data_IF_131194078683
#
_entry.id   IF_131194078683
#
_cell.length_a   1.000
_cell.length_b   1.000
_cell.length_c   1.000
_cell.angle_alpha   90.00
_cell.angle_beta   90.00
_cell.angle_gamma   90.00
#
_symmetry.space_group_name_H-M   'P 1'
#
loop_
_entity.id
_entity.type
_entity.pdbx_description
1 polymer ?
#
# COMPACT_ATOMS: atom_id res chain seq x y z
N UNK A 1 -9.50 -2.06 17.64
CA UNK A 1 -8.74 -2.17 16.48
C UNK A 1 -9.28 -0.90 15.36
N UNK A 2 -8.41 -0.07 14.95
CA UNK A 2 -8.84 0.66 14.02
C UNK A 2 -8.54 0.62 12.85
N UNK A 3 -9.81 -0.01 12.03
CA UNK A 3 -9.39 -0.01 10.68
C UNK A 3 -9.79 1.39 9.97
N UNK A 4 -9.03 2.50 9.46
CA UNK A 4 -10.05 3.36 8.70
C UNK A 4 -9.93 3.70 7.21
N UNK A 5 -11.15 2.97 6.95
CA UNK A 5 -10.88 2.81 5.60
C UNK A 5 -10.97 4.10 4.67
N UNK A 6 -10.61 4.37 4.00
CA UNK A 6 -10.15 5.79 3.24
C UNK A 6 -11.23 5.36 1.67
N UNK A 7 -12.05 5.93 1.66
CA UNK A 7 -12.73 5.50 0.05
C UNK A 7 -12.12 6.00 -0.77
N UNK A 8 -12.43 6.16 -1.87
CA UNK A 8 -11.80 7.29 -3.38
C UNK A 8 -11.76 8.71 -3.19
N UNK A 9 -13.25 8.99 -2.26
CA UNK A 9 -13.16 10.45 -2.21
C UNK A 9 -12.32 11.32 -0.80
N UNK A 10 -12.08 10.26 0.52
CA UNK A 10 -11.26 11.07 1.43
C UNK A 10 -9.80 10.96 0.75
N UNK A 11 -9.76 10.44 0.05
CA UNK A 11 -7.90 10.48 -0.54
C UNK A 11 -7.74 12.02 -1.50
N UNK A 12 -8.98 12.37 -2.41
CA UNK A 12 -8.95 13.47 -2.88
C UNK A 12 -8.93 14.89 -2.11
N UNK A 13 -9.29 14.38 -1.00
CA UNK A 13 -9.50 16.12 0.16
C UNK A 13 -8.51 15.97 0.65
N UNK A 14 -7.32 14.99 0.94
CA UNK A 14 -6.10 15.15 1.77
C UNK A 14 -4.81 15.80 0.53
N UNK A 15 -5.06 15.64 -0.87
CA UNK A 15 -4.45 16.62 -1.67
C UNK A 15 -4.80 17.80 -1.85
N UNK A 16 -5.90 18.42 -1.20
CA UNK A 16 -6.03 20.02 -1.30
C UNK A 16 -6.09 20.39 -0.31
N UNK A 17 -5.69 19.75 1.72
CA UNK A 17 -5.30 20.11 2.73
C UNK A 17 -4.01 20.26 3.13
N UNK A 18 -2.78 19.64 2.45
CA UNK A 18 -1.25 19.55 2.54
C UNK A 18 -1.10 20.96 2.81
N UNK A 19 -1.49 22.09 2.09
CA UNK A 19 -0.99 23.24 1.37
C UNK A 19 -0.59 24.42 2.63
N UNK A 20 -1.15 23.94 3.85
CA UNK A 20 -0.65 25.12 5.11
C UNK A 20 -0.46 24.43 6.73
N UNK A 21 1.00 23.45 6.57
CA UNK A 21 1.84 23.67 7.28
C UNK A 21 2.85 22.45 6.48
N UNK A 22 4.04 23.23 6.54
CA UNK A 22 5.42 23.06 7.02
C UNK A 22 6.27 23.21 5.84
N UNK A 23 7.18 24.22 6.49
CA UNK A 23 8.53 24.64 5.77
C UNK A 23 9.27 23.68 5.07
N UNK A 24 9.58 24.17 4.00
CA UNK A 24 10.96 24.15 2.78
C UNK A 24 11.54 22.11 3.45
N UNK A 25 10.21 21.40 2.65
CA UNK A 25 10.91 19.72 1.81
C UNK A 25 9.38 19.92 0.48
N UNK A 26 10.05 20.13 -0.41
CA UNK A 26 9.19 20.28 -2.02
C UNK A 26 8.76 18.74 -2.18
N UNK A 27 7.37 19.24 -2.02
CA UNK A 27 6.16 18.40 -2.43
C UNK A 27 6.80 17.18 -4.24
N UNK A 28 7.96 16.37 -3.33
CA UNK A 28 8.25 15.65 -4.14
C UNK A 28 6.84 14.31 -4.01
N UNK A 29 6.42 13.90 -5.32
CA UNK A 29 6.06 13.03 -5.76
C UNK A 29 6.59 11.82 -5.46
N UNK A 30 6.12 10.98 -4.95
CA UNK A 30 6.30 10.05 -3.95
C UNK A 30 6.58 8.85 -5.12
N UNK A 31 7.33 8.79 -6.11
CA UNK A 31 7.78 8.19 -7.54
C UNK A 31 8.27 6.91 -6.59
N UNK A 32 7.98 5.62 -7.18
CA UNK A 32 8.36 4.49 -6.89
C UNK A 32 9.60 4.19 -8.05
N UNK A 33 10.89 4.73 -8.06
CA UNK A 33 11.70 4.51 -8.54
C UNK A 33 12.60 3.32 -8.34
N UNK A 34 12.45 3.04 -9.49
CA UNK A 34 13.38 1.91 -9.44
C UNK A 34 12.36 0.00 -8.79
N UNK A 35 11.06 0.62 -9.16
CA UNK A 35 10.17 -0.33 -8.64
C UNK A 35 9.10 -0.62 -9.85
N UNK A 36 9.49 -0.63 -11.22
CA UNK A 36 8.81 -0.28 -12.14
C UNK A 36 8.60 -1.48 -12.94
N UNK A 37 9.57 -2.59 -12.50
CA UNK A 37 9.20 -4.12 -13.30
C UNK A 37 8.41 -4.77 -12.30
N UNK A 38 8.57 -4.58 -11.16
CA UNK A 38 7.79 -4.69 -9.98
C UNK A 38 5.99 -4.39 -10.10
N UNK A 39 6.23 -3.15 -10.42
CA UNK A 39 5.09 -2.54 -10.41
C UNK A 39 4.20 -2.85 -11.93
N UNK A 40 4.56 -3.37 -12.90
CA UNK A 40 3.99 -4.15 -14.40
C UNK A 40 3.59 -5.46 -13.72
N UNK A 41 4.29 -6.27 -13.23
CA UNK A 41 3.55 -7.39 -12.63
C UNK A 41 2.80 -7.63 -11.77
N UNK A 42 3.00 -6.87 -10.72
CA UNK A 42 1.27 -6.47 -10.50
C UNK A 42 0.21 -5.91 -10.96
N UNK A 43 0.56 -5.34 -11.79
CA UNK A 43 -0.67 -4.91 -12.77
C UNK A 43 -1.38 -5.66 -13.39
N UNK A 44 -0.45 -6.58 -13.84
CA UNK A 44 -1.13 -8.08 -14.39
C UNK A 44 -1.73 -8.76 -14.15
N UNK A 45 -1.09 -8.92 -12.76
CA UNK A 45 -2.21 -9.90 -11.26
C UNK A 45 -3.40 -9.32 -10.72
N UNK A 46 -3.46 -7.95 -10.51
CA UNK A 46 -4.33 -7.08 -10.81
C UNK A 46 -5.72 -7.25 -11.57
N UNK A 47 -4.76 -7.34 -12.77
CA UNK A 47 -6.34 -6.60 -13.89
C UNK A 47 -6.68 -8.56 -14.87
N UNK A 48 -5.55 -9.09 -14.21
CA UNK A 48 -5.95 -10.75 -14.77
C UNK A 48 -7.38 -11.23 -14.82
N UNK A 49 -8.09 -12.17 -15.23
CA UNK A 49 -9.17 -12.73 -15.56
C UNK A 49 -9.34 -13.81 -14.83
N UNK A 50 -8.75 -13.91 -13.40
CA UNK A 50 -9.67 -14.57 -12.27
C UNK A 50 -11.40 -13.98 -11.48
N UNK A 51 -12.05 -15.17 -11.37
CA UNK A 51 -13.29 -14.86 -10.77
C UNK A 51 -12.89 -14.62 -9.64
N UNK A 52 -12.19 -15.45 -9.03
CA UNK A 52 -12.62 -15.65 -7.16
C UNK A 52 -11.34 -14.75 -6.73
N UNK A 53 -11.47 -14.17 -5.41
CA UNK A 53 -11.02 -13.40 -4.44
C UNK A 53 -9.47 -14.05 -4.53
N UNK A 54 -8.49 -12.58 -5.07
CA UNK A 54 -7.15 -12.61 -4.75
C UNK A 54 -6.13 -12.06 -3.59
N UNK A 55 -5.29 -12.61 -2.96
CA UNK A 55 -4.51 -11.73 -1.87
C UNK A 55 -3.25 -11.67 -2.36
N UNK A 56 -2.69 -10.23 -2.44
CA UNK A 56 -1.61 -10.44 -3.49
C UNK A 56 -0.47 -9.30 -2.22
N UNK A 57 0.17 -10.27 -1.30
CA UNK A 57 1.51 -9.62 -0.39
C UNK A 57 2.35 -9.02 -1.26
N UNK A 58 2.81 -7.81 -0.71
CA UNK A 58 3.83 -7.44 -0.80
C UNK A 58 5.25 -7.05 0.15
N UNK A 59 6.17 -7.81 0.21
CA UNK A 59 6.73 -7.82 1.16
C UNK A 59 8.23 -7.54 0.98
N UNK A 60 8.69 -7.40 2.18
CA UNK A 60 10.16 -6.11 2.44
C UNK A 60 10.35 -5.98 3.42
N UNK A 61 11.57 -5.47 3.98
CA UNK A 61 12.10 -5.09 5.15
C UNK A 61 11.80 -3.55 5.19
N UNK A 62 11.78 -2.72 6.68
CA UNK A 62 11.10 -1.50 6.88
C UNK A 62 12.13 -0.34 5.75
N UNK A 63 11.75 0.18 5.17
CA UNK A 63 12.33 1.22 4.64
C UNK A 63 12.31 0.71 2.87
N UNK A 64 11.47 -0.49 2.46
CA UNK A 64 11.88 -0.71 0.94
C UNK A 64 10.97 -0.25 0.30
N UNK A 65 9.85 0.63 0.51
CA UNK A 65 9.19 1.34 -0.30
C UNK A 65 7.64 0.25 -0.22
N UNK A 66 7.83 -0.80 0.04
CA UNK A 66 6.01 -1.12 0.06
C UNK A 66 5.08 -0.47 0.29
N UNK A 67 4.84 0.53 1.17
CA UNK A 67 3.90 1.18 1.22
C UNK A 67 3.74 2.24 -0.08
N UNK A 68 4.83 2.76 -0.57
CA UNK A 68 5.28 3.49 -1.71
C UNK A 68 4.20 2.82 -2.92
N UNK A 69 5.05 1.49 -2.97
CA UNK A 69 4.50 0.55 -4.26
C UNK A 69 2.95 0.35 -4.09
N UNK A 70 2.41 0.42 -2.93
CA UNK A 70 0.88 -0.17 -3.30
C UNK A 70 0.31 0.75 -3.12
N UNK A 71 0.80 2.30 -3.50
CA UNK A 71 0.06 3.43 -2.96
C UNK A 71 0.40 3.64 -4.52
N UNK A 72 1.27 3.57 -4.85
CA UNK A 72 1.56 3.90 -6.66
C UNK A 72 0.22 2.94 -7.50
N UNK A 73 0.24 1.79 -7.02
CA UNK A 73 -0.59 1.05 -7.88
C UNK A 73 -2.37 1.52 -7.71
N UNK A 74 -2.69 2.00 -6.34
CA UNK A 74 -3.80 2.31 -6.11
C UNK A 74 -4.69 3.27 -6.47
N UNK A 75 -3.73 4.44 -7.17
CA UNK A 75 -3.35 5.69 -7.60
C UNK A 75 -3.93 5.62 -9.19
N UNK A 76 -3.11 4.04 -9.44
CA UNK A 76 -2.62 4.31 -10.81
C UNK A 76 -4.06 4.22 -11.90
N UNK A 77 -4.54 5.39 -12.72
CA UNK A 77 -5.45 4.89 -13.39
C UNK A 77 -6.33 3.75 -14.00
N UNK A 78 -5.33 2.46 -14.52
CA UNK A 78 -5.90 1.46 -15.11
C UNK A 78 -6.67 0.63 -14.15
N UNK A 79 -6.09 0.87 -12.43
CA UNK A 79 -6.52 0.34 -11.21
C UNK A 79 -7.61 1.01 -10.62
N UNK A 80 -7.97 2.53 -11.14
CA UNK A 80 -8.77 3.43 -10.82
C UNK A 80 -10.16 2.75 -11.69
N UNK A 81 -9.62 2.31 -12.56
CA UNK A 81 -11.35 2.19 -13.97
C UNK A 81 -11.08 0.44 -13.63
N UNK A 82 -10.47 -0.28 -13.42
CA UNK A 82 -10.49 -1.61 -13.26
C UNK A 82 -11.73 -2.07 -12.28
N UNK A 83 -11.57 -1.40 -10.66
CA UNK A 83 -12.15 -1.75 -9.73
C UNK A 83 -13.46 -0.92 -9.37
N UNK A 84 -14.68 -1.51 -9.16
CA UNK A 84 -15.79 -0.72 -8.53
C UNK A 84 -15.58 0.41 -7.37
N UNK A 85 -14.68 -0.62 -6.51
CA UNK A 85 -14.81 -0.11 -5.24
C UNK A 85 -13.43 -0.07 -4.94
N UNK A 86 -12.45 1.10 -3.95
CA UNK A 86 -11.55 0.85 -3.32
C UNK A 86 -11.34 1.29 -2.15
N UNK A 87 -10.43 0.65 -1.23
CA UNK A 87 -10.28 1.00 0.26
C UNK A 87 -9.09 0.98 0.40
N UNK A 88 -8.77 1.75 1.45
CA UNK A 88 -7.20 1.80 1.79
C UNK A 88 -6.98 1.79 3.44
N UNK A 89 -6.86 0.40 4.30
CA UNK A 89 -6.68 0.61 5.59
C UNK A 89 -5.07 0.19 5.99
N UNK A 90 -4.88 0.78 7.04
CA UNK A 90 -3.70 0.79 7.73
C UNK A 90 -3.77 -0.18 8.98
N UNK A 91 -3.27 -1.07 9.21
CA UNK A 91 -3.70 -1.81 10.35
C UNK A 91 -2.54 -1.27 11.77
N UNK A 92 -3.22 -0.57 12.89
CA UNK A 92 -2.31 -0.12 13.75
C UNK A 92 -2.47 -0.74 14.91
N UNK A 93 -1.59 -0.81 16.16
CA UNK A 93 -1.86 -1.74 17.05
C UNK A 93 -2.01 -0.76 18.13
N UNK A 94 -3.65 -0.56 18.19
CA UNK A 94 -4.05 0.25 19.32
C UNK A 94 -3.66 -0.88 20.60
N UNK A 95 -2.25 -0.38 21.26
CA UNK A 95 -2.17 -1.02 23.06
C UNK A 95 -3.41 -0.31 23.46
N UNK A 96 -4.26 -1.12 24.20
CA UNK A 96 -5.19 -1.12 24.92
C UNK A 96 -4.89 0.07 26.33
N UNK A 97 -4.66 1.80 25.85
CA UNK A 97 -4.41 1.95 27.04
C UNK A 97 -5.47 3.01 27.38
N UNK A 98 -6.28 2.62 28.14
CA UNK A 98 -7.55 3.51 28.92
C UNK A 98 -7.92 4.72 28.83
N UNK A 99 -8.10 5.19 27.63
CA UNK A 99 -8.10 6.90 27.60
C UNK A 99 -8.39 7.41 26.50
N UNK A 100 -8.64 6.82 25.48
CA UNK A 100 -9.72 7.22 24.15
C UNK A 100 -10.88 6.99 23.93
N UNK A 101 -11.92 7.00 24.96
CA UNK A 101 -13.51 7.34 24.60
C UNK A 101 -13.98 8.50 23.80
N UNK A 102 -13.61 9.05 22.85
CA UNK A 102 -13.88 9.97 22.36
C UNK A 102 -14.23 9.67 20.95
N UNK A 103 -15.75 9.76 20.57
CA UNK A 103 -15.92 9.73 19.18
C UNK A 103 -15.46 8.87 18.13
N UNK A 104 -15.98 7.52 17.39
CA UNK A 104 -16.55 7.41 16.02
C UNK A 104 -17.09 6.13 16.12
N UNK A 105 -18.19 5.86 16.12
CA UNK A 105 -19.09 5.05 15.89
C UNK A 105 -19.23 4.26 17.03
N UNK A 106 -20.72 4.12 17.36
CA UNK A 106 -20.85 3.08 18.80
C UNK A 106 -21.09 1.79 18.08
N UNK A 107 -20.67 1.11 16.91
CA UNK A 107 -21.24 0.04 16.32
C UNK A 107 -19.95 -1.17 16.41
N UNK A 108 -20.18 -2.20 17.20
CA UNK A 108 -19.18 -3.19 17.57
C UNK A 108 -18.24 -3.57 16.03
N UNK A 109 -17.25 -3.97 16.10
CA UNK A 109 -16.29 -4.69 15.26
C UNK A 109 -16.91 -5.41 14.69
N UNK A 110 -18.00 -6.75 14.49
CA UNK A 110 -18.63 -7.17 13.81
C UNK A 110 -20.00 -6.72 12.78
N UNK A 111 -20.91 -5.15 14.10
CA UNK A 111 -21.26 -4.71 12.78
C UNK A 111 -20.66 -4.23 11.85
N UNK A 112 -19.55 -3.86 12.31
CA UNK A 112 -19.13 -2.87 11.53
C UNK A 112 -18.42 -4.10 9.98
N UNK A 113 -17.87 -4.53 10.27
CA UNK A 113 -17.52 -5.99 9.51
C UNK A 113 -19.07 -6.66 8.23
N UNK A 114 -19.62 -6.40 8.88
CA UNK A 114 -21.22 -7.11 8.22
C UNK A 114 -21.69 -5.81 7.52
N UNK A 115 -21.86 -4.61 7.70
CA UNK A 115 -22.08 -3.81 6.83
C UNK A 115 -20.88 -3.53 5.33
N UNK A 116 -19.51 -3.74 6.41
CA UNK A 116 -18.25 -3.27 5.15
C UNK A 116 -18.98 -4.44 3.91
N UNK A 117 -18.89 -5.43 4.49
CA UNK A 117 -19.39 -7.09 3.27
C UNK A 117 -20.41 -6.35 2.67
N UNK A 118 -21.41 -6.59 3.52
CA UNK A 118 -22.61 -6.13 2.57
C UNK A 118 -22.64 -4.93 1.46
N UNK A 119 -21.39 -3.81 1.57
CA UNK A 119 -21.28 -3.07 0.42
C UNK A 119 -20.18 -3.43 -0.44
N UNK A 120 -19.49 -4.35 0.10
CA UNK A 120 -18.69 -5.34 -1.22
C UNK A 120 -19.07 -6.13 -1.95
N UNK A 121 -20.43 -7.28 -1.24
CA UNK A 121 -20.60 -8.11 -2.08
C UNK A 121 -21.16 -7.55 -3.47
N UNK A 122 -20.91 -8.66 -4.34
CA UNK A 122 -21.34 -8.08 -6.09
C UNK A 122 -20.29 -7.36 -6.55
N UNK A 123 -19.30 -6.57 -5.93
CA UNK A 123 -18.28 -5.73 -6.74
C UNK A 123 -17.03 -6.13 -6.50
N UNK A 124 -16.51 -5.81 -7.92
CA UNK A 124 -15.17 -5.80 -8.15
C UNK A 124 -14.42 -4.64 -6.78
N UNK A 125 -13.77 -5.17 -6.23
CA UNK A 125 -13.52 -4.20 -5.00
C UNK A 125 -11.80 -4.65 -4.76
N UNK A 126 -10.82 -4.00 -4.89
CA UNK A 126 -9.48 -3.09 -4.43
C UNK A 126 -9.29 -2.74 -2.83
N UNK A 127 -9.13 -3.80 -1.88
CA UNK A 127 -8.52 -3.36 -0.50
C UNK A 127 -7.23 -3.23 0.15
N UNK A 128 -6.44 -2.42 -0.08
CA UNK A 128 -5.18 -2.20 0.19
C UNK A 128 -5.18 -2.25 2.06
N UNK A 129 -4.31 -3.45 2.88
CA UNK A 129 -4.10 -3.36 4.60
C UNK A 129 -2.67 -3.14 4.32
N UNK A 130 -2.24 -1.87 4.88
CA UNK A 130 -1.40 -1.51 5.08
C UNK A 130 -0.45 -2.00 6.19
N UNK A 131 0.49 -1.92 6.20
CA UNK A 131 1.49 -3.12 7.44
C UNK A 131 0.71 -4.28 8.67
N UNK A 132 0.57 -4.92 7.62
CA UNK A 132 -0.06 -6.23 8.44
C UNK A 132 1.78 -6.95 9.26
N UNK A 133 1.37 -6.85 10.61
CA UNK A 133 2.43 -7.43 11.75
C UNK A 133 2.44 -8.67 11.81
N UNK A 134 0.75 -9.44 11.50
CA UNK A 134 1.19 -10.90 11.96
C UNK A 134 -0.53 -11.66 11.32
N UNK A 135 -0.39 -12.82 11.24
CA UNK A 135 -1.38 -13.65 10.84
C UNK A 135 -2.56 -13.57 11.69
N UNK A 136 -2.74 -13.47 13.12
CA UNK A 136 -3.85 -12.70 14.21
C UNK A 136 -4.51 -11.46 13.58
N UNK A 137 -3.84 -10.65 12.96
CA UNK A 137 -4.00 -9.48 12.39
C UNK A 137 -5.17 -9.25 10.97
N UNK A 138 -4.45 -9.73 10.08
CA UNK A 138 -5.25 -10.65 9.03
C UNK A 138 -6.41 -11.86 9.52
N UNK A 139 -6.33 -12.50 10.40
CA UNK A 139 -7.52 -13.67 10.43
C UNK A 139 -8.71 -12.77 11.02
N UNK A 140 -8.31 -11.34 11.92
CA UNK A 140 -9.22 -10.39 12.21
C UNK A 140 -10.20 -10.17 11.16
N UNK A 141 -10.02 -9.64 10.18
CA UNK A 141 -10.02 -8.89 9.29
C UNK A 141 -10.43 -9.35 7.51
N UNK A 142 -10.11 -10.60 7.89
CA UNK A 142 -10.38 -11.28 6.35
C UNK A 142 -11.74 -11.60 6.52
N UNK A 143 -12.52 -12.33 7.17
CA UNK A 143 -13.94 -12.24 7.44
C UNK A 143 -14.62 -11.20 6.77
N UNK A 144 -14.64 -10.06 6.69
CA UNK A 144 -15.40 -8.59 6.29
C UNK A 144 -15.30 -8.52 4.81
N UNK A 145 -14.27 -9.72 4.52
CA UNK A 145 -14.03 -9.04 2.53
C UNK A 145 -14.96 -10.62 1.69
N UNK A 146 -16.29 -10.51 1.24
CA UNK A 146 -16.75 -11.89 0.50
C UNK A 146 -16.06 -12.40 -0.83
N UNK A 147 -15.94 -13.45 -1.18
CA UNK A 147 -15.94 -13.56 -2.37
C UNK A 147 -17.06 -13.99 -3.10
N UNK A 148 -17.64 -12.88 -3.84
CA UNK A 148 -18.56 -13.64 -4.67
C UNK A 148 -17.94 -13.51 -6.19
N UNK A 149 -17.00 -14.16 -7.05
CA UNK A 149 -16.28 -14.36 -7.82
C UNK A 149 -16.41 -13.33 -8.75
N UNK A 150 -16.10 -11.86 -8.12
CA UNK A 150 -16.11 -10.73 -9.06
C UNK A 150 -14.87 -10.23 -9.86
N UNK A 151 -13.73 -10.89 -9.20
CA UNK A 151 -12.34 -10.10 -9.52
C UNK A 151 -11.73 -9.49 -8.36
N UNK A 152 -12.30 -9.44 -7.44
CA UNK A 152 -11.79 -8.88 -6.03
C UNK A 152 -10.40 -8.70 -5.50
N UNK A 153 -9.75 -7.70 -5.12
CA UNK A 153 -7.91 -8.17 -4.41
C UNK A 153 -7.94 -7.57 -3.09
N UNK A 154 -7.53 -8.31 -2.53
CA UNK A 154 -6.85 -7.55 -1.23
C UNK A 154 -5.22 -7.67 -1.28
N UNK A 155 -4.99 -6.64 -1.29
CA UNK A 155 -3.59 -6.40 -1.22
C UNK A 155 -3.08 -6.20 0.02
N UNK A 156 -1.91 -6.04 0.52
CA UNK A 156 -1.72 -5.77 1.83
C UNK A 156 -0.15 -5.96 1.82
N UNK A 157 0.87 -5.14 2.35
CA UNK A 157 1.88 -4.67 2.74
C UNK A 157 2.48 -5.36 4.31
N UNK A 158 3.52 -6.30 4.36
CA UNK A 158 4.10 -7.03 5.10
C UNK A 158 5.62 -7.01 5.32
N UNK A 159 6.25 -7.28 6.76
CA UNK A 159 7.87 -7.59 6.94
C UNK A 159 7.83 -9.23 7.41
N UNK A 160 7.12 -9.52 6.81
CA UNK A 160 6.82 -11.36 7.63
C UNK A 160 7.03 -11.81 6.00
N UNK A 161 7.84 -12.46 5.67
CA UNK A 161 8.03 -13.17 4.76
C UNK A 161 7.10 -14.79 5.03
N UNK A 162 6.92 -15.13 5.98
CA UNK A 162 6.09 -16.56 6.12
C UNK A 162 4.64 -15.90 6.28
N UNK A 163 4.52 -15.05 6.63
CA UNK A 163 2.90 -14.64 6.11
C UNK A 163 2.54 -14.01 4.81
N UNK A 164 3.14 -14.36 3.68
CA UNK A 164 2.93 -14.18 2.91
C UNK A 164 3.20 -15.59 1.91
N UNK A 165 3.78 -16.15 2.14
CA UNK A 165 3.93 -17.80 1.85
C UNK A 165 2.21 -18.41 2.32
N UNK A 166 1.83 -17.79 3.85
CA UNK A 166 0.49 -18.89 3.63
C UNK A 166 -0.69 -18.69 3.58
N UNK A 167 -0.44 -16.74 3.43
CA UNK A 167 -1.77 -16.26 2.31
C UNK A 167 -1.60 -15.51 1.35
N UNK A 168 -0.48 -15.68 0.33
CA UNK A 168 -0.60 -15.46 -0.99
C UNK A 168 -1.16 -16.25 -1.87
N UNK A 169 -2.26 -17.32 -1.43
CA UNK A 169 -2.91 -18.32 -2.31
C UNK A 169 -2.23 -19.16 -3.82
N UNK A 170 -2.75 -18.02 -4.97
CA UNK A 170 -2.16 -18.52 -6.16
C UNK A 170 -1.11 -17.67 -6.93
N UNK A 171 -0.79 -17.00 -5.95
CA UNK A 171 0.04 -15.84 -6.23
C UNK A 171 1.62 -16.09 -5.54
N UNK A 172 2.68 -15.98 -6.33
CA UNK A 172 4.13 -15.85 -5.38
C UNK A 172 3.89 -14.45 -4.83
N UNK A 173 4.35 -13.97 -3.85
CA UNK A 173 4.66 -12.47 -2.79
C UNK A 173 4.89 -11.98 -3.69
N UNK A 174 5.06 -10.82 -3.91
CA UNK A 174 5.76 -9.84 -4.36
C UNK A 174 6.68 -9.54 -3.25
N UNK A 175 8.12 -10.11 -3.31
CA UNK A 175 9.23 -9.53 -2.90
C UNK A 175 9.83 -8.28 -3.26
N UNK A 176 9.87 -7.08 -2.52
CA UNK A 176 10.55 -5.89 -2.64
C UNK A 176 11.86 -6.04 -2.13
N UNK A 177 13.34 -5.94 -3.06
CA UNK A 177 14.55 -6.32 -2.60
C UNK A 177 15.24 -4.46 -2.84
N UNK A 178 16.23 -4.98 -2.16
CA UNK A 178 17.38 -3.75 -2.79
C UNK A 178 17.35 -3.25 -3.32
N UNK A 179 17.64 -2.13 -3.70
CA UNK A 179 17.66 -2.01 -5.08
C UNK A 179 18.85 -2.18 -5.99
N UNK A 180 19.16 -2.25 -6.93
CA UNK A 180 20.63 -2.22 -7.73
C UNK A 180 21.50 -0.69 -7.60
N UNK A 181 22.66 -0.86 -8.11
CA UNK A 181 23.20 0.73 -7.73
C UNK A 181 22.99 1.99 -8.55
N UNK A 182 22.30 1.37 -9.77
CA UNK A 182 22.16 2.06 -10.88
C UNK A 182 20.60 2.31 -10.20
N UNK A 183 19.77 1.76 -9.52
CA UNK A 183 18.22 2.17 -9.41
C UNK A 183 18.39 3.26 -7.94
N UNK A 184 19.84 2.89 -7.30
CA UNK A 184 19.89 3.75 -5.79
C UNK A 184 20.46 4.72 -6.05
N UNK A 185 21.57 5.26 -7.47
CA UNK A 185 21.53 6.31 -7.46
C UNK A 185 20.93 7.10 -8.31
N UNK A 186 20.15 6.57 -9.03
CA UNK A 186 18.74 7.40 -9.44
C UNK A 186 17.96 7.95 -8.39
N UNK A 187 17.72 6.80 -7.06
CA UNK A 187 16.86 7.53 -6.30
C UNK A 187 17.47 8.42 -5.57
N UNK A 188 18.77 8.47 -5.16
CA UNK A 188 19.64 9.33 -4.37
C UNK A 188 19.33 10.56 -5.38
N UNK A 189 19.39 10.62 -6.58
CA UNK A 189 19.90 12.24 -7.17
C UNK A 189 18.68 12.12 -7.53
N UNK A 190 17.34 11.53 -7.83
CA UNK A 190 16.36 12.01 -7.43
C UNK A 190 15.68 13.22 -6.11
N UNK A 191 16.29 12.11 -5.24
CA UNK A 191 15.45 12.40 -3.57
C UNK A 191 16.24 13.87 -3.43
N UNK A 192 17.42 13.85 -3.66
CA UNK A 192 18.28 15.08 -3.26
C UNK A 192 18.43 16.39 -4.11
N UNK A 193 18.55 16.40 -5.49
CA UNK A 193 18.21 17.31 -6.30
C UNK A 193 17.09 17.66 -7.33
N UNK A 194 16.43 16.54 -7.09
CA UNK A 194 14.49 16.82 -7.57
C UNK A 194 14.79 16.11 -9.18
N UNK A 195 14.02 17.00 -10.11
CA UNK A 195 14.23 17.13 -11.28
C UNK A 195 15.57 17.52 -12.29
N UNK A 196 16.30 18.04 -11.24
CA UNK A 196 17.57 18.30 -11.76
C UNK A 196 19.16 17.28 -11.57
N UNK A 197 19.65 17.35 -12.62
CA UNK A 197 20.70 16.44 -12.69
C UNK A 197 21.89 16.55 -11.55
N UNK A 198 22.59 15.86 -10.69
CA UNK A 198 23.32 15.73 -10.05
C UNK A 198 24.43 16.40 -10.28
N UNK A 199 24.79 17.61 -9.99
CA UNK A 199 26.44 18.54 -10.32
C UNK A 199 27.75 17.86 -10.33
N UNK A 200 28.27 17.48 -11.80
CA UNK A 200 29.39 16.58 -12.23
C UNK A 200 30.46 16.32 -10.63
N UNK A 201 30.80 17.60 -9.96
CA UNK A 201 31.33 17.95 -8.93
C UNK A 201 31.03 17.34 -7.60
N UNK A 202 29.22 16.81 -7.63
CA UNK A 202 29.32 16.05 -6.35
C UNK A 202 29.54 14.72 -6.55
N UNK A 203 29.27 13.96 -7.82
CA UNK A 203 28.76 12.35 -8.46
C UNK A 203 29.98 11.85 -7.96
N UNK A 204 30.98 11.79 -7.55
CA UNK A 204 32.00 11.21 -7.08
C UNK A 204 31.65 10.88 -5.29
N UNK A 205 31.09 12.17 -4.84
CA UNK A 205 30.94 11.79 -3.21
C UNK A 205 29.31 11.08 -3.39
N UNK A 206 28.98 11.32 -4.07
CA UNK A 206 27.10 10.97 -4.05
C UNK A 206 27.56 9.46 -4.77
N UNK A 207 28.30 8.93 -4.96
CA UNK A 207 28.24 7.43 -5.52
C UNK A 207 28.56 6.94 -4.35
N UNK A 208 29.87 7.23 -3.50
CA UNK A 208 30.15 6.56 -2.32
C UNK A 208 28.89 6.60 -1.27
N UNK A 209 28.36 7.25 -0.88
CA UNK A 209 26.98 7.64 0.03
C UNK A 209 25.99 6.38 -0.37
N UNK A 210 26.13 6.19 -1.62
CA UNK A 210 24.92 5.14 -2.19
C UNK A 210 25.39 3.79 -1.77
N UNK A 211 27.14 3.49 -2.10
CA UNK A 211 27.68 2.41 -1.92
C UNK A 211 27.80 1.94 -0.33
N UNK A 212 27.17 2.52 0.75
CA UNK A 212 27.49 2.54 2.08
C UNK A 212 26.17 2.22 2.41
#
# INVERSE_FOLDING_TARGET
MKIGIKDDDDDQLLHNNNSLRRSHSSAGQDTAVGLEDVLVEVMDKLTGHKSNLQNIPIVGMGGFGKTTLARNIYINPVIVQHFDFRGWATISLEYNSKGSRESLSQMSENELGEKLSKSLFGKRYLIVLDDIWSIESWDKVKTFFPDSNDGSVIMFTTRLSNLASQLGGSYESLEISFLDEDKSWNLFCKSTFGEVSCPKELEGIGKKIVEN
#
